data_IF_446047862937
#
_entry.id   IF_446047862937
#
_cell.length_a   1.000
_cell.length_b   1.000
_cell.length_c   1.000
_cell.angle_alpha   90.00
_cell.angle_beta   90.00
_cell.angle_gamma   90.00
#
_symmetry.space_group_name_H-M   'P 1'
#
loop_
_entity.id
_entity.type
_entity.pdbx_description
1 polymer ?
#
# COMPACT_ATOMS: atom_id res chain seq x y z
N UNK A 1 14.33 -11.56 17.94
CA UNK A 1 13.67 -10.93 16.86
C UNK A 1 13.36 -11.51 15.89
N UNK A 2 12.48 -11.73 14.74
CA UNK A 2 12.27 -12.76 14.04
C UNK A 2 12.15 -11.81 12.66
N UNK A 3 12.68 -12.55 11.54
CA UNK A 3 13.02 -11.92 10.26
C UNK A 3 12.38 -13.24 9.11
N UNK A 4 12.03 -12.13 7.44
CA UNK A 4 10.96 -13.24 7.02
C UNK A 4 9.66 -13.51 7.09
N UNK A 5 9.82 -15.12 7.57
CA UNK A 5 9.18 -16.01 7.68
C UNK A 5 9.27 -16.49 9.14
N UNK A 6 9.93 -16.39 9.57
CA UNK A 6 10.64 -16.40 11.38
C UNK A 6 8.76 -16.36 12.66
N UNK A 7 8.89 -17.36 13.31
CA UNK A 7 8.05 -16.76 14.19
C UNK A 7 9.37 -17.10 16.04
N UNK A 8 8.68 -16.20 16.59
CA UNK A 8 9.09 -15.94 17.82
C UNK A 8 8.09 -15.94 18.80
N UNK A 9 7.99 -16.78 20.03
CA UNK A 9 7.27 -16.40 21.27
C UNK A 9 6.98 -15.07 21.78
N UNK A 10 6.21 -14.48 21.66
CA UNK A 10 5.52 -12.88 22.34
C UNK A 10 6.25 -11.91 21.02
N UNK A 11 6.40 -12.61 20.17
CA UNK A 11 7.17 -11.29 19.26
C UNK A 11 5.29 -11.99 17.72
N UNK A 12 4.91 -10.55 17.06
CA UNK A 12 3.62 -10.51 16.04
C UNK A 12 4.69 -11.12 14.71
N UNK A 13 4.79 -11.85 14.25
CA UNK A 13 4.68 -12.32 12.73
C UNK A 13 4.13 -11.15 11.61
N UNK A 14 5.09 -10.72 10.56
CA UNK A 14 4.72 -10.07 9.73
C UNK A 14 3.79 -10.78 8.65
N UNK A 15 2.84 -9.99 8.59
CA UNK A 15 2.03 -10.68 7.23
C UNK A 15 2.24 -11.13 5.86
N UNK A 16 3.11 -10.07 5.53
CA UNK A 16 3.76 -9.84 4.44
C UNK A 16 5.50 -9.14 4.41
N UNK A 17 6.46 -9.50 3.60
CA UNK A 17 7.73 -9.46 3.67
C UNK A 17 8.54 -8.84 2.26
N UNK A 18 9.22 -8.03 2.07
CA UNK A 18 10.01 -7.85 0.39
C UNK A 18 10.79 -8.77 0.04
N UNK A 19 11.31 -9.28 0.68
CA UNK A 19 11.92 -10.36 0.41
C UNK A 19 13.46 -9.76 0.64
N UNK A 20 14.72 -10.69 0.27
CA UNK A 20 15.90 -10.06 0.92
C UNK A 20 16.51 -9.12 -0.34
N UNK A 21 16.00 -9.35 -1.79
CA UNK A 21 16.49 -9.23 -3.02
C UNK A 21 15.69 -7.93 -3.60
N UNK A 22 14.52 -7.16 -2.84
CA UNK A 22 13.74 -5.89 -3.33
C UNK A 22 13.25 -5.28 -2.06
N UNK A 23 13.07 -4.05 -1.88
CA UNK A 23 12.81 -3.21 -1.48
C UNK A 23 11.56 -2.42 -2.19
N UNK A 24 10.45 -2.20 -1.28
CA UNK A 24 9.51 -1.64 -1.85
C UNK A 24 9.01 0.32 -1.58
N UNK A 25 10.24 0.29 -0.09
CA UNK A 25 9.86 1.67 0.58
C UNK A 25 8.52 2.57 -0.13
N UNK A 26 7.55 2.31 0.77
CA UNK A 26 6.39 2.23 0.74
C UNK A 26 6.45 3.98 0.96
N UNK A 27 5.82 4.50 0.28
CA UNK A 27 5.38 6.03 0.62
C UNK A 27 3.70 6.88 1.09
N UNK A 28 2.83 5.80 0.26
CA UNK A 28 1.49 6.13 0.72
C UNK A 28 0.77 4.96 0.72
N UNK A 29 -0.45 4.95 1.30
CA UNK A 29 -1.27 3.70 1.43
C UNK A 29 -2.83 4.11 0.91
N UNK A 30 -3.30 3.33 0.37
CA UNK A 30 -5.11 3.75 0.85
C UNK A 30 -5.71 2.50 0.72
N UNK A 31 -7.16 2.27 1.44
CA UNK A 31 -7.24 0.81 1.29
C UNK A 31 -8.97 1.51 0.63
N UNK A 32 -9.00 0.44 -0.46
CA UNK A 32 -10.09 0.39 -1.27
C UNK A 32 -10.59 -0.92 -2.19
N UNK A 33 -12.18 -1.53 -1.60
CA UNK A 33 -12.77 -2.23 -1.90
C UNK A 33 -11.61 -4.17 -1.82
N UNK A 34 -11.52 -4.01 -0.25
CA UNK A 34 -11.03 -5.18 0.44
C UNK A 34 -9.36 -5.54 -0.02
N UNK A 35 -8.55 -4.29 -0.54
CA UNK A 35 -7.66 -3.99 -1.07
C UNK A 35 -6.78 -3.40 -0.37
N UNK A 36 -5.51 -3.52 0.06
CA UNK A 36 -4.70 -1.95 0.64
C UNK A 36 -4.12 -1.61 -0.69
N UNK A 37 -3.41 -0.72 -1.40
CA UNK A 37 -3.12 0.00 -2.11
C UNK A 37 -1.97 0.52 -1.79
N UNK A 38 -0.47 0.77 -2.11
CA UNK A 38 0.89 1.45 -1.63
C UNK A 38 1.25 1.68 -2.57
N UNK A 39 1.98 2.95 -2.50
CA UNK A 39 3.01 3.33 -3.78
C UNK A 39 4.48 3.28 -3.35
N UNK A 40 4.97 2.59 -4.12
CA UNK A 40 6.67 1.78 -3.77
C UNK A 40 7.66 3.07 -4.36
N UNK A 41 8.18 3.76 -4.05
CA UNK A 41 9.92 4.59 -4.50
C UNK A 41 11.02 3.81 -4.67
N UNK A 42 11.56 3.41 -4.06
CA UNK A 42 12.39 2.22 -4.18
C UNK A 42 12.20 1.14 -5.36
N UNK A 43 10.82 0.43 -4.75
CA UNK A 43 10.19 -0.51 -5.64
C UNK A 43 9.44 -0.10 -6.80
N UNK A 44 9.17 0.98 -7.02
CA UNK A 44 8.90 1.69 -8.77
C UNK A 44 7.55 1.18 -8.59
N UNK A 45 6.58 0.88 -8.13
CA UNK A 45 5.49 0.36 -8.24
C UNK A 45 4.13 0.77 -7.63
N UNK A 46 3.16 0.38 -8.22
CA UNK A 46 1.32 0.37 -7.17
C UNK A 46 1.13 -0.55 -6.59
N UNK A 47 1.64 -1.30 -5.84
CA UNK A 47 1.72 -2.41 -4.17
C UNK A 47 0.01 -2.76 -4.62
N UNK A 48 -0.80 -3.65 -4.55
CA UNK A 48 -2.05 -3.71 -4.56
C UNK A 48 -1.82 -5.74 -3.61
N UNK A 49 -1.98 -5.33 -2.10
CA UNK A 49 -2.66 -6.48 -1.43
C UNK A 49 -3.72 -7.15 -0.84
N UNK A 50 -4.58 -8.32 -1.46
CA UNK A 50 -5.30 -8.55 -1.45
C UNK A 50 -6.06 -8.87 0.17
N UNK A 51 -6.67 -8.28 0.82
CA UNK A 51 -6.99 -8.44 1.81
C UNK A 51 -7.53 -10.11 2.65
N UNK A 52 -8.62 -10.55 1.26
CA UNK A 52 -9.65 -11.88 1.35
C UNK A 52 -8.54 -13.27 0.74
N UNK A 53 -7.51 -12.81 0.03
CA UNK A 53 -6.78 -13.79 -0.92
C UNK A 53 -5.63 -14.02 -0.28
N UNK A 54 -5.25 -13.09 0.58
CA UNK A 54 -3.91 -12.78 0.87
C UNK A 54 -2.91 -12.46 0.06
N UNK A 55 -3.02 -11.76 -1.39
CA UNK A 55 -1.76 -11.66 -2.52
C UNK A 55 -1.24 -10.49 -2.64
N UNK A 56 -0.06 -10.55 -3.64
CA UNK A 56 0.64 -9.18 -3.22
C UNK A 56 0.73 -9.31 -4.73
N UNK A 57 0.54 -8.16 -5.58
CA UNK A 57 0.24 -7.62 -6.82
C UNK A 57 0.92 -6.25 -6.88
N UNK A 58 1.87 -6.47 -7.85
CA UNK A 58 2.35 -5.15 -8.61
C UNK A 58 2.16 -4.97 -9.58
N UNK A 59 1.35 -3.64 -10.04
CA UNK A 59 1.30 -2.87 -11.24
C UNK A 59 1.79 -1.58 -11.43
N UNK A 60 1.88 -1.79 -12.86
CA UNK A 60 2.98 -0.67 -13.47
C UNK A 60 4.72 -0.69 -13.10
N UNK A 61 4.75 -1.62 -12.68
CA UNK A 61 6.43 -1.85 -12.37
C UNK A 61 7.35 -1.12 -13.25
N UNK A 62 7.81 -0.07 -12.62
CA UNK A 62 8.73 0.46 -13.60
C UNK A 62 8.46 1.43 -14.79
N UNK A 63 6.97 1.60 -14.79
CA UNK A 63 6.69 2.00 -15.95
C UNK A 63 6.15 3.67 -15.57
N UNK A 64 6.36 4.07 -14.28
CA UNK A 64 6.58 5.23 -14.32
C UNK A 64 7.28 5.71 -13.22
N UNK A 65 8.58 5.07 -13.13
CA UNK A 65 9.45 5.04 -11.78
C UNK A 65 9.01 5.19 -10.63
N UNK A 66 9.56 6.05 -9.74
CA UNK A 66 9.20 6.19 -8.12
C UNK A 66 8.04 6.79 -7.42
N UNK A 67 7.08 6.22 -7.31
CA UNK A 67 5.76 6.84 -6.96
C UNK A 67 5.32 6.65 -5.25
N UNK A 68 4.67 8.34 -5.10
CA UNK A 68 4.94 8.91 -3.94
C UNK A 68 3.69 8.83 -3.33
N UNK A 69 2.45 9.16 -3.73
CA UNK A 69 1.03 9.66 -3.38
C UNK A 69 0.67 9.10 -4.07
N UNK A 70 -1.03 8.21 -3.37
CA UNK A 70 -2.68 7.98 -4.44
C UNK A 70 -3.28 8.25 -3.09
N UNK A 71 -4.36 8.68 -4.03
CA UNK A 71 -5.75 9.66 -3.27
C UNK A 71 -6.84 8.97 -4.42
N UNK A 72 -7.60 8.98 -3.69
CA UNK A 72 -9.08 8.50 -4.90
C UNK A 72 -9.52 9.86 -4.88
N UNK A 73 -10.01 10.04 -5.95
CA UNK A 73 -10.75 11.49 -6.25
C UNK A 73 -11.98 11.31 -6.48
N UNK A 74 -12.97 12.33 -6.68
CA UNK A 74 -14.41 12.72 -6.16
C UNK A 74 -15.18 11.63 -7.49
N UNK A 75 -14.07 11.46 -8.40
CA UNK A 75 -14.35 10.62 -9.94
C UNK A 75 -14.69 9.36 -9.53
N UNK A 76 -13.97 8.74 -8.67
CA UNK A 76 -13.71 7.77 -7.82
C UNK A 76 -12.44 6.77 -9.05
N UNK A 77 -12.08 7.93 -9.65
CA UNK A 77 -10.02 7.33 -9.94
C UNK A 77 -9.01 7.34 -8.88
N UNK A 78 -8.01 6.71 -8.96
CA UNK A 78 -7.13 7.02 -7.95
C UNK A 78 -6.07 7.99 -9.23
N UNK A 79 -5.70 9.04 -7.99
CA UNK A 79 -4.71 9.88 -8.32
C UNK A 79 -3.58 9.51 -7.91
N UNK A 80 -1.95 9.17 -8.80
CA UNK A 80 -0.84 8.72 -8.06
C UNK A 80 0.18 9.59 -8.98
N UNK A 81 0.99 10.34 -7.84
CA UNK A 81 2.14 11.04 -8.13
C UNK A 81 3.35 10.57 -8.08
N UNK A 82 4.13 10.39 -9.44
CA UNK A 82 5.40 10.05 -9.54
C UNK A 82 6.71 11.18 -8.62
N UNK A 83 7.57 10.70 -8.58
CA UNK A 83 8.84 11.66 -7.74
C UNK A 83 10.51 11.11 -7.99
N UNK A 84 10.04 11.32 -9.15
CA UNK A 84 11.52 10.88 -10.03
C UNK A 84 12.63 12.33 -10.08
N UNK A 85 12.03 13.23 -9.43
CA UNK A 85 12.81 14.93 -9.34
C UNK A 85 13.38 14.86 -8.08
N UNK A 86 13.08 13.95 -6.99
CA UNK A 86 13.76 13.87 -5.56
C UNK A 86 15.08 14.04 -5.37
N UNK A 87 15.85 13.68 -5.93
CA UNK A 87 17.31 13.77 -6.13
C UNK A 87 17.51 12.49 -6.29
N UNK A 88 17.24 11.54 -6.35
CA UNK A 88 16.90 9.78 -6.35
C UNK A 88 16.33 9.26 -7.51
N UNK A 89 17.05 8.58 -8.32
CA UNK A 89 16.81 8.16 -9.80
C UNK A 89 16.70 8.91 -11.05
N UNK A 90 16.14 8.19 -12.05
CA UNK A 90 16.18 8.49 -12.91
C UNK A 90 15.31 9.52 -13.50
N UNK A 91 14.93 10.74 -14.07
CA UNK A 91 14.24 11.79 -14.59
C UNK A 91 14.03 11.77 -16.11
N UNK A 92 12.77 11.35 -16.56
CA UNK A 92 12.01 11.30 -17.80
C UNK A 92 11.93 12.15 -18.31
N UNK A 93 11.59 12.14 -19.69
CA UNK A 93 10.70 13.51 -19.76
C UNK A 93 9.35 14.02 -19.33
N UNK A 94 9.24 14.75 -19.41
CA UNK A 94 7.57 15.35 -18.34
C UNK A 94 7.74 14.57 -17.39
N UNK A 95 8.18 14.49 -16.34
CA UNK A 95 8.48 14.27 -14.98
C UNK A 95 8.61 15.51 -14.03
N UNK A 96 8.17 15.56 -13.15
CA UNK A 96 6.82 14.44 -12.48
C UNK A 96 5.70 14.79 -13.09
N UNK A 97 4.70 13.62 -12.93
CA UNK A 97 3.11 13.33 -13.12
C UNK A 97 2.48 13.01 -12.09
N UNK A 98 1.23 13.13 -12.26
CA UNK A 98 -0.44 13.31 -12.11
C UNK A 98 -0.58 12.10 -12.94
N UNK A 99 -0.78 10.30 -12.78
CA UNK A 99 -1.61 9.73 -13.09
C UNK A 99 -2.68 9.35 -12.52
N UNK A 100 -4.00 9.27 -13.75
CA UNK A 100 -5.40 8.89 -13.32
C UNK A 100 -5.63 7.88 -13.56
N UNK A 101 -5.81 6.68 -12.82
CA UNK A 101 -6.18 5.12 -12.51
C UNK A 101 -7.20 4.55 -12.39
N UNK A 102 -7.78 3.72 -13.54
CA UNK A 102 -9.04 3.27 -12.93
C UNK A 102 -9.43 2.47 -12.06
N UNK A 103 -9.73 2.20 -10.70
CA UNK A 103 -9.32 1.21 -10.33
C UNK A 103 -10.05 -0.35 -10.19
N UNK A 104 -11.15 0.27 -11.07
CA UNK A 104 -11.90 -1.15 -11.98
C UNK A 104 -11.02 -1.75 -12.18
N UNK A 105 -9.90 -1.11 -13.24
CA UNK A 105 -8.86 -2.67 -13.63
C UNK A 105 -8.20 -3.56 -13.18
N UNK A 106 -8.47 -2.93 -11.62
CA UNK A 106 -7.87 -3.68 -10.71
C UNK A 106 -8.85 -5.29 -10.05
N UNK A 107 -9.97 -4.95 -10.52
CA UNK A 107 -10.73 -6.04 -9.72
C UNK A 107 -11.28 -6.69 -10.66
N UNK A 108 -11.49 -8.34 -10.61
CA UNK A 108 -11.95 -9.30 -11.54
C UNK A 108 -13.19 -9.17 -11.70
N UNK A 109 -14.00 -9.27 -13.04
CA UNK A 109 -15.33 -9.94 -13.03
C UNK A 109 -16.19 -10.74 -11.91
N UNK A 110 -15.70 -11.55 -11.45
CA UNK A 110 -16.10 -12.06 -10.43
C UNK A 110 -16.44 -11.75 -8.86
N UNK A 111 -15.79 -10.49 -8.36
CA UNK A 111 -16.07 -9.30 -7.09
C UNK A 111 -17.17 -9.26 -7.81
N UNK A 112 -18.02 -9.24 -9.01
CA UNK A 112 -18.84 -7.74 -9.04
C UNK A 112 -20.27 -8.47 -8.95
N UNK A 113 -20.59 -9.58 -9.04
CA UNK A 113 -21.66 -10.45 -8.51
C UNK A 113 -22.45 -10.29 -6.94
N UNK A 114 -20.69 -10.49 -6.01
CA UNK A 114 -20.94 -10.96 -4.39
C UNK A 114 -21.30 -9.07 -3.79
N UNK A 115 -20.67 -8.23 -4.81
CA UNK A 115 -20.61 -7.17 -4.26
C UNK A 115 -21.65 -6.08 -3.61
N UNK A 116 -23.22 -6.22 -4.83
CA UNK A 116 -23.95 -5.00 -4.52
C UNK A 116 -24.34 -4.54 -3.19
N UNK A 117 -23.74 -4.94 -1.73
CA UNK A 117 -24.45 -4.48 -0.82
C UNK A 117 -23.28 -3.54 -0.30
N UNK A 118 -23.36 -2.47 -0.48
CA UNK A 118 -22.94 -0.93 0.41
C UNK A 118 -21.77 -1.11 1.20
N UNK A 119 -21.15 0.52 1.08
CA UNK A 119 -20.94 1.68 1.74
C UNK A 119 -19.54 2.42 0.62
N UNK A 120 -19.55 3.56 0.89
CA UNK A 120 -18.45 4.76 0.74
C UNK A 120 -16.85 3.82 1.20
N UNK A 121 -16.00 3.68 0.16
CA UNK A 121 -14.64 3.43 0.45
C UNK A 121 -14.24 4.65 1.43
N UNK A 122 -13.40 4.15 2.67
CA UNK A 122 -12.72 4.90 3.49
C UNK A 122 -11.63 5.51 2.64
N UNK A 123 -11.16 6.69 2.45
CA UNK A 123 -9.86 7.52 2.07
C UNK A 123 -9.17 7.47 3.65
N UNK A 124 -7.88 7.28 3.42
CA UNK A 124 -6.88 7.85 4.55
C UNK A 124 -5.49 7.74 3.93
N UNK A 125 -4.95 8.93 4.38
CA UNK A 125 -3.46 9.41 4.78
C UNK A 125 -3.10 10.60 5.66
N UNK A 126 -2.60 9.96 6.49
CA UNK A 126 -1.81 10.69 7.30
C UNK A 126 -0.48 9.60 7.82
N UNK A 127 0.68 10.56 7.41
CA UNK A 127 2.41 9.75 7.80
C UNK A 127 2.64 9.92 8.94
N UNK A 128 2.96 9.35 9.73
CA UNK A 128 4.39 9.54 10.72
C UNK A 128 5.03 8.47 10.27
N UNK A 129 6.16 8.34 9.97
CA UNK A 129 7.21 7.18 9.83
C UNK A 129 6.72 5.37 9.78
N UNK A 130 6.22 5.44 8.52
CA UNK A 130 5.90 3.69 8.13
C UNK A 130 4.52 3.35 9.01
N UNK A 131 3.99 4.15 9.91
CA UNK A 131 2.58 3.91 10.53
C UNK A 131 1.52 4.37 9.59
N UNK A 132 0.56 3.39 8.91
CA UNK A 132 -0.11 3.92 8.51
C UNK A 132 -1.82 3.06 8.41
N UNK A 133 -2.48 4.19 8.71
CA UNK A 133 -3.91 4.03 9.52
C UNK A 133 -5.28 3.86 8.01
N UNK A 134 -5.93 2.98 8.51
CA UNK A 134 -6.98 2.66 7.82
C UNK A 134 -8.44 2.49 8.16
N UNK A 135 -9.23 2.91 7.75
CA UNK A 135 -10.92 2.87 8.37
C UNK A 135 -11.77 1.02 7.81
N UNK A 136 -12.46 0.52 8.15
CA UNK A 136 -12.91 -0.32 7.57
C UNK A 136 -14.38 -0.97 8.33
N UNK A 137 -15.21 -0.80 8.13
CA UNK A 137 -16.28 -1.50 8.98
C UNK A 137 -16.43 -1.29 10.03
N UNK A 138 -16.95 0.14 10.21
CA UNK A 138 -16.75 1.15 11.33
C UNK A 138 -15.57 1.12 12.62
N UNK A 139 -14.43 0.39 11.93
CA UNK A 139 -13.32 0.31 12.82
C UNK A 139 -12.18 0.50 12.28
N UNK A 140 -11.39 1.55 13.00
CA UNK A 140 -10.10 1.80 12.63
C UNK A 140 -8.86 0.51 12.68
N UNK A 141 -8.00 0.43 11.77
CA UNK A 141 -7.02 -0.63 11.51
C UNK A 141 -5.59 0.50 11.70
N UNK A 142 -4.52 -0.19 11.99
CA UNK A 142 -3.02 0.10 11.77
C UNK A 142 -2.35 -0.75 10.70
N UNK A 143 -1.48 -0.53 10.01
CA UNK A 143 -0.84 -1.03 8.99
C UNK A 143 0.98 -0.35 9.77
N UNK A 144 1.52 -1.26 10.11
CA UNK A 144 2.52 -0.72 10.28
C UNK A 144 4.21 -1.57 8.99
N UNK A 145 4.57 -0.69 7.82
CA UNK A 145 6.10 -1.08 7.44
C UNK A 145 7.18 -0.84 8.59
N UNK A 146 7.93 -1.91 8.54
CA UNK A 146 9.23 -1.55 9.17
C UNK A 146 10.38 -2.28 8.50
N UNK A 147 11.57 -0.92 7.79
CA UNK A 147 12.30 -1.20 7.01
C UNK A 147 13.27 -1.37 8.07
N UNK A 148 14.63 -2.64 7.89
CA UNK A 148 15.15 -3.13 8.25
C UNK A 148 16.65 -3.08 7.43
N UNK A 149 17.05 -1.86 7.74
CA UNK A 149 18.67 -1.21 6.73
C UNK A 149 19.47 -2.71 6.55
N UNK A 150 19.84 -3.17 7.59
CA UNK A 150 20.82 -4.74 7.37
C UNK A 150 20.45 -5.39 5.96
N UNK A 151 19.51 -5.51 5.76
CA UNK A 151 18.81 -6.65 4.46
C UNK A 151 17.87 -5.88 3.93
N UNK A 152 17.37 -4.74 3.96
CA UNK A 152 16.58 -3.70 3.00
C UNK A 152 15.28 -4.29 2.82
N UNK A 153 14.85 -5.25 3.85
CA UNK A 153 13.04 -6.08 4.44
C UNK A 153 12.59 -5.41 4.70
N UNK A 154 11.05 -5.27 4.15
CA UNK A 154 10.50 -4.38 4.41
C UNK A 154 9.21 -5.14 4.92
N UNK A 155 8.47 -5.20 6.17
CA UNK A 155 7.50 -5.85 6.72
C UNK A 155 6.34 -5.19 6.87
N UNK A 156 4.70 -6.09 6.83
CA UNK A 156 3.55 -5.89 7.09
C UNK A 156 3.03 -5.75 8.13
N UNK A 157 2.78 -5.45 9.43
CA UNK A 157 2.55 -5.64 10.49
C UNK A 157 1.09 -5.47 10.50
N UNK A 158 0.12 -6.95 10.92
CA UNK A 158 -0.80 -6.43 11.45
C UNK A 158 -1.18 -5.69 13.03
N UNK A 159 -1.89 -4.66 12.75
CA UNK A 159 -2.14 -4.37 14.17
C UNK A 159 -3.09 -3.91 14.57
N UNK A 160 -3.87 -4.91 15.70
CA UNK A 160 -5.60 -4.86 16.38
C UNK A 160 -6.10 -3.79 16.97
N UNK A 161 -7.34 -3.55 16.65
CA UNK A 161 -7.92 -2.58 17.08
C UNK A 161 -7.43 -1.71 18.43
N UNK A 162 -7.17 -0.28 18.15
CA UNK A 162 -7.01 0.81 19.23
C UNK A 162 -8.44 1.37 19.12
N UNK A 163 -9.19 1.50 20.38
CA UNK A 163 -10.46 2.37 20.51
C UNK A 163 -9.64 3.73 20.34
N UNK A 164 -9.78 4.34 19.75
CA UNK A 164 -9.81 5.72 19.52
C UNK A 164 -11.00 6.23 20.40
N UNK A 165 -11.38 6.54 21.82
CA UNK A 165 -12.27 7.03 22.28
C UNK A 165 -11.45 8.71 22.46
N UNK A 166 -12.38 9.66 21.05
CA UNK A 166 -12.53 10.77 21.35
C UNK A 166 -12.19 11.34 23.08
#
# INVERSE_FOLDING_TARGET
MIEGDEKKEGMESPVLHSGPDVTWAPADLIYFQESLFFTGLIGRGLYQYDLIDKTLKIHYFNEFGRLRSIALGPDNYFYVSTSNRDGIGEVRKGDDKIIKINPKDFISLEDKEIKKSGKRNPIVSTCNYYEFYYYKKSKFYTLKFQFKAKYRLMYLLPLDMGLFTH
#
